data_IF_973415086895
#
_entry.id   IF_973415086895
#
_cell.length_a   1.000
_cell.length_b   1.000
_cell.length_c   1.000
_cell.angle_alpha   90.00
_cell.angle_beta   90.00
_cell.angle_gamma   90.00
#
_symmetry.space_group_name_H-M   'P 1'
#
loop_
_entity.id
_entity.type
_entity.pdbx_description
1 polymer ?
#
# COMPACT_ATOMS: atom_id res chain seq x y z
N UNK A 1 14.85 -24.76 17.93
CA UNK A 1 15.22 -23.39 16.65
C UNK A 1 14.10 -23.18 16.22
N UNK A 2 13.30 -22.07 16.24
CA UNK A 2 11.88 -21.69 15.92
C UNK A 2 12.46 -20.09 16.29
N UNK A 3 13.42 -19.25 15.56
CA UNK A 3 13.04 -18.10 14.97
C UNK A 3 13.23 -17.17 13.61
N UNK A 4 13.15 -18.24 12.80
CA UNK A 4 13.19 -17.60 11.02
C UNK A 4 11.55 -17.34 10.75
N UNK A 5 10.01 -17.44 10.82
CA UNK A 5 9.20 -17.06 10.46
C UNK A 5 8.64 -15.70 11.43
N UNK A 6 8.74 -16.05 12.70
CA UNK A 6 9.00 -15.01 13.49
C UNK A 6 9.39 -13.43 12.63
N UNK A 7 10.42 -13.21 11.95
CA UNK A 7 11.41 -11.97 11.67
C UNK A 7 11.04 -12.07 10.32
N UNK A 8 10.26 -12.92 9.08
CA UNK A 8 9.78 -12.46 8.06
C UNK A 8 8.57 -11.38 7.96
N UNK A 9 7.87 -12.12 9.25
CA UNK A 9 6.81 -11.19 9.51
C UNK A 9 6.83 -9.99 9.53
N UNK A 10 8.08 -9.75 10.88
CA UNK A 10 8.36 -8.21 10.80
C UNK A 10 9.08 -7.98 10.10
N UNK A 11 9.90 -7.96 9.06
CA UNK A 11 10.43 -7.60 7.78
C UNK A 11 9.50 -7.01 6.41
N UNK A 12 8.07 -7.23 6.13
CA UNK A 12 7.08 -7.14 5.85
C UNK A 12 6.31 -5.52 6.32
N UNK A 13 6.78 -5.34 7.18
CA UNK A 13 6.78 -3.49 7.96
C UNK A 13 7.52 -2.76 8.15
N UNK A 14 9.30 -3.41 6.88
CA UNK A 14 10.60 -2.61 6.61
C UNK A 14 10.78 -1.55 6.08
N UNK A 15 9.99 -2.26 4.76
CA UNK A 15 10.66 -1.77 3.47
C UNK A 15 9.84 -0.11 3.29
N UNK A 16 10.38 0.52 2.81
CA UNK A 16 9.77 2.67 2.88
C UNK A 16 8.97 1.87 1.40
N UNK A 17 9.00 1.32 0.39
CA UNK A 17 8.05 0.92 -0.70
C UNK A 17 6.84 0.12 -0.31
N UNK A 18 7.09 -0.75 0.87
CA UNK A 18 5.61 -1.37 1.02
C UNK A 18 4.84 -0.48 1.83
N UNK A 19 5.83 0.22 3.02
CA UNK A 19 4.94 1.19 3.47
C UNK A 19 3.91 2.15 2.73
N UNK A 20 4.39 2.71 2.16
CA UNK A 20 4.07 3.73 0.76
C UNK A 20 2.73 2.96 0.18
N UNK A 21 3.20 1.72 -0.15
CA UNK A 21 1.91 0.93 -0.70
C UNK A 21 0.45 1.09 -0.01
N UNK A 22 1.12 0.56 1.17
CA UNK A 22 -0.23 0.16 2.28
C UNK A 22 -0.65 2.01 3.03
N UNK A 23 0.03 2.69 3.13
CA UNK A 23 -0.41 4.15 2.99
C UNK A 23 -1.47 4.82 2.12
N UNK A 24 -1.09 4.79 0.97
CA UNK A 24 -1.85 4.85 -0.48
C UNK A 24 -3.05 3.75 -0.03
N UNK A 25 -3.32 2.91 0.09
CA UNK A 25 -4.51 1.71 0.16
C UNK A 25 -5.63 1.86 1.83
N UNK A 26 -4.85 2.47 2.73
CA UNK A 26 -5.05 3.08 3.65
C UNK A 26 -6.37 4.36 2.95
N UNK A 27 -5.48 5.40 2.59
CA UNK A 27 -6.44 6.83 2.16
C UNK A 27 -7.15 6.63 1.45
N UNK A 28 -7.27 5.53 -0.16
CA UNK A 28 -8.49 5.02 -1.13
C UNK A 28 -9.30 4.04 0.05
N UNK A 29 -9.04 3.56 1.26
CA UNK A 29 -10.13 3.02 1.87
C UNK A 29 -10.95 3.80 2.52
N UNK A 30 -10.16 4.86 2.94
CA UNK A 30 -10.54 6.27 3.48
C UNK A 30 -11.93 6.95 2.82
N UNK A 31 -11.14 7.62 1.96
CA UNK A 31 -12.37 8.11 1.00
C UNK A 31 -13.62 7.43 0.03
N UNK A 32 -13.18 5.83 -0.09
CA UNK A 32 -14.20 5.24 -0.39
C UNK A 32 -15.33 5.01 1.01
N UNK A 33 -15.15 4.76 2.55
CA UNK A 33 -15.77 4.71 3.45
C UNK A 33 -16.83 6.07 3.55
N UNK A 34 -15.61 7.60 2.69
CA UNK A 34 -16.63 8.44 3.35
C UNK A 34 -17.91 8.54 2.33
N UNK A 35 -17.56 8.28 1.32
CA UNK A 35 -18.36 8.67 0.03
C UNK A 35 -19.30 6.90 0.03
N UNK A 36 -19.18 5.92 0.96
CA UNK A 36 -20.33 5.36 0.79
C UNK A 36 -21.40 5.63 2.43
N UNK A 37 -21.14 6.18 2.89
CA UNK A 37 -21.73 6.99 3.87
C UNK A 37 -22.58 8.37 2.94
N UNK A 38 -21.20 9.53 2.82
CA UNK A 38 -22.31 10.19 1.67
C UNK A 38 -21.94 10.83 0.18
N UNK A 39 -22.73 9.81 -0.86
CA UNK A 39 -22.25 9.86 -2.41
C UNK A 39 -21.84 11.20 -2.88
N UNK A 40 -22.75 12.62 -2.39
CA UNK A 40 -22.37 13.97 -2.63
C UNK A 40 -21.51 14.60 -2.18
N UNK A 41 -20.46 13.82 -0.78
CA UNK A 41 -19.44 14.71 -0.43
C UNK A 41 -18.58 14.95 -1.25
N UNK A 42 -18.16 16.44 -1.80
CA UNK A 42 -17.34 16.90 -2.70
C UNK A 42 -15.98 16.96 -2.19
N UNK A 43 -16.02 17.13 -0.80
CA UNK A 43 -14.23 16.58 -0.21
C UNK A 43 -14.13 15.50 -0.44
N UNK A 44 -14.77 14.28 -0.14
CA UNK A 44 -14.58 12.57 -0.34
C UNK A 44 -13.75 12.16 -1.60
N UNK A 45 -15.32 12.72 -2.87
CA UNK A 45 -14.93 12.66 -4.09
C UNK A 45 -13.72 13.53 -5.14
N UNK A 46 -13.52 14.75 -4.43
CA UNK A 46 -12.02 15.37 -4.83
C UNK A 46 -10.83 14.49 -4.45
N UNK A 47 -10.88 13.88 -3.14
CA UNK A 47 -9.54 13.27 -2.49
C UNK A 47 -9.75 11.45 -2.97
N UNK A 48 -10.79 11.24 -3.60
CA UNK A 48 -10.86 9.94 -4.57
C UNK A 48 -10.05 10.26 -5.47
N UNK A 49 -10.37 10.97 -6.39
CA UNK A 49 -9.95 11.43 -7.49
C UNK A 49 -8.52 11.91 -7.65
N UNK A 50 -7.78 12.57 -6.42
CA UNK A 50 -6.68 12.85 -6.65
C UNK A 50 -5.91 11.73 -6.07
N UNK A 51 -6.35 10.71 -5.67
CA UNK A 51 -5.89 9.49 -4.97
C UNK A 51 -5.90 8.30 -6.12
N UNK A 52 -6.62 8.26 -7.01
CA UNK A 52 -6.44 7.52 -8.44
C UNK A 52 -5.96 7.92 -9.24
N UNK A 53 -6.18 9.39 -9.63
CA UNK A 53 -5.36 10.02 -10.98
C UNK A 53 -3.97 10.56 -10.80
N UNK A 54 -3.74 11.44 -9.43
CA UNK A 54 -2.23 11.81 -9.22
C UNK A 54 -1.51 10.59 -8.52
N UNK A 55 -2.39 10.14 -7.18
CA UNK A 55 -1.23 9.43 -6.35
C UNK A 55 -1.16 7.60 -6.51
N UNK A 56 -1.74 6.99 -7.91
CA UNK A 56 -1.88 6.09 -8.14
C UNK A 56 0.04 5.73 -9.54
N UNK A 57 -0.10 6.42 -9.73
CA UNK A 57 1.34 5.57 -10.43
C UNK A 57 2.62 5.45 -9.26
N UNK A 58 2.68 6.63 -8.54
CA UNK A 58 4.20 6.09 -7.65
C UNK A 58 3.56 5.28 -6.66
N UNK A 59 1.86 4.98 -6.15
CA UNK A 59 1.71 3.28 -5.09
C UNK A 59 1.68 2.10 -6.35
N UNK A 60 1.61 2.24 -7.62
CA UNK A 60 1.86 1.06 -7.89
C UNK A 60 3.71 0.96 -8.36
N UNK A 61 4.06 1.75 -8.65
CA UNK A 61 5.71 2.13 -8.36
C UNK A 61 6.34 1.33 -7.22
N UNK A 62 5.59 1.97 -5.84
CA UNK A 62 5.89 1.34 -4.72
C UNK A 62 5.56 0.02 -4.45
N UNK A 63 4.50 -0.37 -4.83
CA UNK A 63 3.82 -1.88 -4.66
C UNK A 63 4.73 -2.83 -5.79
N UNK A 64 4.95 -2.75 -6.64
CA UNK A 64 6.30 -3.09 -7.40
C UNK A 64 7.26 -3.40 -7.23
N UNK A 65 8.04 -1.93 -6.39
CA UNK A 65 9.38 -2.32 -5.98
C UNK A 65 9.23 -3.18 -4.51
N UNK A 66 8.03 -3.39 -3.93
CA UNK A 66 8.31 -3.96 -2.83
C UNK A 66 7.96 -5.62 -3.15
N UNK A 67 7.02 -5.78 -4.39
CA UNK A 67 7.04 -7.02 -4.61
C UNK A 67 8.84 -7.80 -5.21
N UNK A 68 9.13 -7.08 -6.16
CA UNK A 68 10.37 -6.82 -6.47
C UNK A 68 12.06 -6.85 -5.16
N UNK A 69 11.70 -6.40 -4.09
CA UNK A 69 12.25 -7.49 -2.91
C UNK A 69 11.74 -8.11 -2.00
N UNK A 70 10.72 -9.03 -2.14
CA UNK A 70 10.35 -10.15 -1.89
C UNK A 70 10.61 -11.30 -2.52
N UNK A 71 10.71 -11.24 -3.38
CA UNK A 71 11.43 -12.01 -5.01
C UNK A 71 12.52 -12.44 -5.24
N UNK A 72 13.39 -11.18 -4.47
CA UNK A 72 14.74 -11.38 -4.70
C UNK A 72 15.75 -12.36 -3.72
N UNK A 73 14.59 -12.58 -2.14
CA UNK A 73 15.12 -13.34 -1.27
C UNK A 73 14.53 -14.91 -1.47
N UNK A 74 14.24 -15.41 -2.13
CA UNK A 74 13.76 -16.73 -2.79
C UNK A 74 14.91 -17.61 -3.90
N UNK A 75 16.21 -17.10 -4.30
CA UNK A 75 16.71 -17.60 -5.05
C UNK A 75 18.40 -17.46 -4.53
N UNK A 76 18.74 -18.55 -3.63
CA UNK A 76 19.82 -18.46 -2.87
C UNK A 76 20.30 -19.16 -1.62
N UNK A 77 19.54 -20.99 -1.44
CA UNK A 77 20.79 -21.87 -0.82
C UNK A 77 19.99 -23.04 -1.27
#
# INVERSE_FOLDING_TARGET
>A
MATSTSAHSRNLDISPAIAAARAYAREVRIACDELHDDPFDLAARAALLKLIVDDSPEADASFARALAENGAGTVGD
#
